data_IF_991993899159
#
_entry.id   IF_991993899159
#
_cell.length_a   1.000
_cell.length_b   1.000
_cell.length_c   1.000
_cell.angle_alpha   90.00
_cell.angle_beta   90.00
_cell.angle_gamma   90.00
#
_symmetry.space_group_name_H-M   'P 1'
#
loop_
_entity.id
_entity.type
_entity.pdbx_description
1 polymer ?
#
# COMPACT_ATOMS: atom_id res chain seq x y z
N UNK A 1 0.92 33.52 -8.40
CA UNK A 1 -0.44 32.64 -8.71
C UNK A 1 -1.05 32.04 -8.06
N UNK A 2 -2.16 32.08 -8.11
CA UNK A 2 -3.24 31.26 -6.84
C UNK A 2 -3.70 30.09 -7.38
N UNK A 3 -3.22 29.18 -6.34
CA UNK A 3 -3.54 27.96 -6.21
C UNK A 3 -5.09 27.41 -6.16
N UNK A 4 -5.69 26.24 -7.09
CA UNK A 4 -6.90 25.91 -7.17
C UNK A 4 -7.31 25.57 -5.33
N UNK A 5 -9.12 25.19 -5.80
CA UNK A 5 -9.20 24.57 -4.76
C UNK A 5 -9.02 23.37 -4.48
N UNK A 6 -9.08 22.62 -5.55
CA UNK A 6 -8.22 21.13 -5.66
C UNK A 6 -6.63 20.73 -5.05
N UNK A 7 -5.81 22.01 -5.74
CA UNK A 7 -4.88 21.83 -5.04
C UNK A 7 -4.44 21.91 -3.47
N UNK A 8 -5.46 23.05 -3.08
CA UNK A 8 -5.60 23.27 -1.37
C UNK A 8 -5.72 22.37 -0.57
N UNK A 9 -6.45 21.34 -1.32
CA UNK A 9 -7.54 19.99 -0.48
C UNK A 9 -5.89 18.97 -0.65
N UNK A 10 -5.54 18.98 -2.05
CA UNK A 10 -4.44 17.88 -1.70
C UNK A 10 -3.19 18.06 -1.03
N UNK A 11 -2.78 19.56 -1.03
CA UNK A 11 -1.51 19.91 -0.18
C UNK A 11 -2.00 19.47 1.80
N UNK A 12 -3.06 19.61 1.61
CA UNK A 12 -3.54 19.45 3.24
C UNK A 12 -3.66 18.38 3.29
N UNK A 13 -3.99 17.48 2.83
CA UNK A 13 -4.11 15.81 2.35
C UNK A 13 -2.68 15.49 2.84
N UNK A 14 -1.77 15.72 1.38
CA UNK A 14 -0.07 15.61 1.79
C UNK A 14 0.08 15.43 3.42
N UNK A 15 0.12 16.90 3.71
CA UNK A 15 0.65 17.32 5.07
C UNK A 15 0.19 16.42 6.03
N UNK A 16 -1.36 16.31 6.08
CA UNK A 16 -1.73 15.83 6.83
C UNK A 16 -0.71 14.00 6.83
N UNK A 17 -0.75 13.59 5.96
CA UNK A 17 -0.43 12.28 5.63
C UNK A 17 1.56 11.80 5.88
N UNK A 18 1.88 13.03 5.69
CA UNK A 18 3.51 13.45 6.10
C UNK A 18 3.21 13.71 7.72
N UNK A 19 2.41 14.10 8.63
CA UNK A 19 2.30 14.05 9.96
C UNK A 19 2.08 12.68 10.65
N UNK A 20 1.13 11.74 9.88
CA UNK A 20 1.14 10.69 9.97
C UNK A 20 2.02 9.72 10.01
N UNK A 21 2.80 9.75 8.95
CA UNK A 21 4.25 9.12 8.65
C UNK A 21 4.43 8.85 9.42
N UNK A 22 5.30 10.52 9.94
CA UNK A 22 6.09 11.02 10.91
C UNK A 22 6.10 10.11 12.60
N UNK A 23 4.86 10.17 12.74
CA UNK A 23 4.18 9.84 13.92
C UNK A 23 4.39 8.25 14.33
N UNK A 24 4.17 7.59 13.00
CA UNK A 24 4.47 6.25 12.95
C UNK A 24 5.85 5.94 12.82
N UNK A 25 6.82 6.39 12.90
CA UNK A 25 8.51 6.51 12.61
C UNK A 25 8.73 6.80 14.09
N UNK A 26 8.61 7.57 14.82
CA UNK A 26 8.87 8.21 16.40
C UNK A 26 8.16 7.24 16.96
N UNK A 27 6.86 6.93 17.15
CA UNK A 27 6.30 5.70 17.89
C UNK A 27 7.48 4.43 17.66
N UNK A 28 7.41 4.10 16.65
CA UNK A 28 8.76 2.72 16.46
C UNK A 28 9.75 3.15 17.11
N UNK A 29 10.93 4.29 17.75
CA UNK A 29 11.88 5.18 18.12
C UNK A 29 11.96 5.29 19.50
N UNK A 30 10.59 5.94 20.02
CA UNK A 30 9.78 5.57 21.00
C UNK A 30 9.94 4.35 21.94
N UNK A 31 9.56 3.18 20.97
CA UNK A 31 8.56 2.21 21.80
C UNK A 31 7.39 2.12 22.42
N UNK A 32 6.88 3.38 21.75
CA UNK A 32 5.01 3.16 21.97
C UNK A 32 4.48 3.40 20.39
N UNK A 33 4.77 2.51 19.63
CA UNK A 33 4.19 2.27 18.72
C UNK A 33 2.63 2.14 18.23
N UNK A 34 2.01 3.02 17.61
CA UNK A 34 0.53 2.55 17.87
C UNK A 34 0.39 2.42 16.32
N UNK A 35 -0.60 1.03 16.07
CA UNK A 35 -0.79 0.89 14.78
C UNK A 35 -1.79 1.50 14.16
N UNK A 36 -3.32 2.03 15.10
CA UNK A 36 -3.95 2.76 14.62
C UNK A 36 -3.76 4.17 13.93
N UNK A 37 -2.04 4.79 14.24
CA UNK A 37 -1.26 5.57 13.54
C UNK A 37 -1.30 5.36 11.94
N UNK A 38 -0.56 3.87 11.74
CA UNK A 38 -0.48 3.40 10.45
C UNK A 38 -1.75 3.48 9.41
N UNK A 39 -2.57 2.76 10.44
CA UNK A 39 -3.48 2.88 9.66
C UNK A 39 -4.33 3.74 9.12
N UNK A 40 -4.11 5.04 10.08
CA UNK A 40 -4.72 6.24 9.80
C UNK A 40 -4.07 6.80 8.43
N UNK A 41 -2.67 6.48 8.21
CA UNK A 41 -1.58 7.19 7.69
C UNK A 41 -1.73 6.71 6.17
N UNK A 42 -2.16 5.08 6.23
CA UNK A 42 -2.99 4.27 5.16
C UNK A 42 -4.25 4.85 4.03
N UNK A 43 -5.19 5.29 5.13
CA UNK A 43 -6.66 5.52 5.11
C UNK A 43 -6.02 6.87 4.11
N UNK A 44 -5.49 7.92 4.39
CA UNK A 44 -5.51 9.21 4.11
C UNK A 44 -4.63 9.10 2.52
N UNK A 45 -3.50 8.02 2.55
CA UNK A 45 -2.68 8.02 1.29
C UNK A 45 -3.55 7.33 0.10
N UNK A 46 -4.83 6.77 0.41
CA UNK A 46 -6.00 6.35 -0.25
C UNK A 46 -6.54 7.16 -1.04
N UNK A 47 -7.07 8.28 -0.15
CA UNK A 47 -8.11 8.99 -0.19
C UNK A 47 -7.42 10.06 -1.26
N UNK A 48 -6.20 10.58 -1.12
CA UNK A 48 -5.35 11.42 -2.06
C UNK A 48 -5.33 10.84 -3.20
N UNK A 49 -4.88 9.53 -3.36
CA UNK A 49 -5.27 8.73 -4.78
C UNK A 49 -6.31 8.72 -5.56
N UNK A 50 -7.06 8.70 -4.69
CA UNK A 50 -8.86 8.41 -5.67
C UNK A 50 -9.49 9.94 -5.79
N UNK A 51 -8.92 11.10 -4.98
CA UNK A 51 -9.54 12.39 -4.65
C UNK A 51 -8.82 13.05 -6.37
N UNK A 52 -7.41 12.65 -5.99
CA UNK A 52 -7.10 13.53 -7.54
C UNK A 52 -7.15 12.36 -8.78
N UNK A 53 -7.51 11.08 -8.57
CA UNK A 53 -8.47 10.86 -9.62
C UNK A 53 -9.37 11.33 -10.40
N UNK A 54 -10.29 11.86 -9.34
CA UNK A 54 -11.00 12.22 -9.98
C UNK A 54 -11.27 13.47 -11.15
N UNK A 55 -9.72 14.34 -10.64
CA UNK A 55 -9.93 15.75 -12.21
C UNK A 55 -8.34 14.96 -12.89
N UNK A 56 -8.00 13.84 -12.62
CA UNK A 56 -6.25 13.37 -13.21
C UNK A 56 -6.41 12.24 -13.42
N UNK A 57 -7.14 11.87 -13.97
CA UNK A 57 -7.47 9.89 -13.86
C UNK A 57 -6.34 8.74 -13.62
N UNK A 58 -5.12 9.79 -14.75
CA UNK A 58 -4.06 8.92 -14.57
C UNK A 58 -2.95 8.88 -13.44
N UNK A 59 -3.37 10.16 -12.52
CA UNK A 59 -1.98 10.03 -11.32
C UNK A 59 -2.48 9.04 -10.57
N UNK A 60 -0.76 8.29 -10.36
CA UNK A 60 -0.32 7.95 -9.50
C UNK A 60 -0.51 6.20 -10.19
N UNK A 61 -0.78 5.71 -11.03
CA UNK A 61 -1.02 4.64 -11.70
C UNK A 61 -0.10 3.41 -11.28
N UNK A 62 0.89 3.75 -11.16
CA UNK A 62 2.30 2.64 -10.79
C UNK A 62 2.71 3.14 -9.82
N UNK A 63 3.11 2.34 -8.32
CA UNK A 63 3.62 2.75 -6.96
C UNK A 63 5.01 4.06 -7.18
N UNK A 64 6.19 3.62 -8.18
CA UNK A 64 7.09 3.91 -8.02
C UNK A 64 6.76 5.91 -8.91
N UNK A 65 5.62 5.81 -9.53
CA UNK A 65 5.23 7.28 -10.35
C UNK A 65 5.00 7.99 -9.26
N UNK A 66 3.76 7.38 -8.50
CA UNK A 66 3.56 8.04 -6.95
C UNK A 66 4.57 8.95 -6.68
N UNK A 67 5.76 8.35 -6.49
CA UNK A 67 6.70 8.98 -6.01
C UNK A 67 7.40 9.76 -6.69
N UNK A 68 7.51 9.30 -8.29
CA UNK A 68 8.17 10.20 -8.74
C UNK A 68 7.45 11.63 -9.27
N UNK A 69 5.89 11.65 -9.03
CA UNK A 69 5.25 12.60 -9.61
C UNK A 69 5.02 13.66 -8.31
N UNK A 70 5.61 13.16 -7.30
CA UNK A 70 5.78 14.66 -6.24
C UNK A 70 6.87 14.50 -5.37
N UNK A 71 7.90 14.21 -6.23
CA UNK A 71 9.55 14.75 -6.46
C UNK A 71 9.86 13.75 -5.09
N UNK A 72 9.36 12.75 -5.22
CA UNK A 72 9.99 11.47 -3.96
C UNK A 72 10.02 12.57 -2.70
N UNK A 73 9.06 13.56 -2.48
CA UNK A 73 9.04 14.21 -0.85
C UNK A 73 8.51 13.15 -0.04
N UNK A 74 7.32 12.19 -0.19
CA UNK A 74 6.75 11.59 0.36
C UNK A 74 7.19 10.43 1.08
N UNK A 75 8.27 9.61 0.30
CA UNK A 75 8.79 8.30 0.32
C UNK A 75 7.38 6.96 0.50
N UNK A 76 6.30 7.14 -0.66
CA UNK A 76 5.35 6.52 -0.26
C UNK A 76 5.44 5.17 -0.13
N UNK A 77 6.18 4.41 -1.50
CA UNK A 77 6.72 3.31 -1.23
C UNK A 77 7.52 2.94 -0.01
N UNK A 78 8.40 3.18 0.28
CA UNK A 78 9.15 2.90 1.65
C UNK A 78 8.10 2.81 2.59
N UNK A 79 7.39 4.00 2.91
CA UNK A 79 6.19 4.02 3.65
C UNK A 79 5.44 2.71 3.79
N UNK A 80 5.09 2.04 2.90
CA UNK A 80 4.35 1.05 2.29
C UNK A 80 4.72 -0.09 2.85
N UNK A 81 6.22 -0.42 2.05
CA UNK A 81 7.32 -1.59 2.83
C UNK A 81 6.85 -2.00 4.34
N UNK A 82 7.15 -0.96 4.93
CA UNK A 82 7.14 -0.77 6.58
C UNK A 82 5.94 -0.95 7.18
N UNK A 83 4.71 -0.52 6.68
CA UNK A 83 3.36 -0.81 6.85
C UNK A 83 2.98 -2.23 6.51
N UNK A 84 3.25 -2.85 5.37
CA UNK A 84 3.00 -4.57 5.64
C UNK A 84 3.89 -5.14 6.30
N UNK A 85 5.01 -4.85 6.97
CA UNK A 85 6.13 -5.31 7.82
C UNK A 85 5.47 -4.93 9.08
N UNK A 86 4.98 -4.21 9.55
CA UNK A 86 4.20 -3.93 11.00
C UNK A 86 3.21 -4.63 11.12
N UNK A 87 2.29 -4.66 9.89
CA UNK A 87 1.12 -5.57 9.94
C UNK A 87 1.34 -7.03 10.42
N UNK A 88 2.18 -8.01 9.66
CA UNK A 88 2.83 -9.11 9.55
C UNK A 88 3.34 -8.97 11.36
N UNK A 89 4.47 -8.48 11.28
CA UNK A 89 4.94 -8.83 12.91
C UNK A 89 3.81 -8.43 13.93
N UNK A 90 2.59 -7.38 13.93
CA UNK A 90 1.49 -7.81 14.98
C UNK A 90 0.91 -8.88 14.37
N UNK A 91 0.71 -10.17 13.78
CA UNK A 91 -0.24 -11.01 13.21
C UNK A 91 -1.48 -9.84 13.16
N UNK A 92 -1.64 -9.28 12.54
CA UNK A 92 -2.82 -8.58 12.32
C UNK A 92 -3.35 -8.69 10.57
N UNK A 93 -3.71 -9.86 10.71
CA UNK A 93 -3.60 -10.76 8.99
C UNK A 93 -5.08 -10.16 8.08
N UNK A 94 -5.91 -10.07 8.79
CA UNK A 94 -7.41 -9.52 8.41
C UNK A 94 -6.83 -8.03 7.87
N UNK A 95 -6.46 -7.04 8.54
CA UNK A 95 -6.22 -6.15 7.95
C UNK A 95 -4.66 -5.90 6.70
N UNK A 96 -4.28 -7.05 7.12
CA UNK A 96 -2.79 -6.78 6.20
C UNK A 96 -3.49 -7.24 4.70
N UNK A 97 -4.44 -8.77 5.13
CA UNK A 97 -5.14 -8.99 3.86
C UNK A 97 -6.06 -7.82 3.06
N UNK A 98 -6.85 -7.16 3.56
CA UNK A 98 -7.12 -5.86 3.21
C UNK A 98 -6.42 -5.06 2.40
N UNK A 99 -4.97 -4.40 3.04
CA UNK A 99 -4.36 -3.62 2.55
C UNK A 99 -3.66 -4.18 0.90
N UNK A 100 -3.39 -5.67 1.21
CA UNK A 100 -2.83 -6.28 0.32
C UNK A 100 -3.95 -5.92 -1.34
N UNK A 101 -4.91 -6.34 -0.94
CA UNK A 101 -6.26 -6.34 -1.73
C UNK A 101 -6.28 -4.99 -2.52
N UNK A 102 -6.14 -3.78 -1.46
CA UNK A 102 -6.32 -2.87 -2.11
C UNK A 102 -5.24 -2.19 -2.86
N UNK A 103 -3.84 -2.59 -2.40
CA UNK A 103 -2.86 -1.74 -3.19
C UNK A 103 -2.82 -2.64 -4.77
N UNK A 104 -3.47 -3.89 -4.79
CA UNK A 104 -3.24 -4.48 -6.02
C UNK A 104 -4.47 -3.83 -6.83
N UNK A 105 -5.24 -3.14 -6.44
CA UNK A 105 -6.64 -2.96 -7.41
C UNK A 105 -6.25 -1.76 -7.30
N UNK A 106 -5.58 -0.51 -6.65
CA UNK A 106 -5.58 0.74 -6.91
C UNK A 106 -4.32 1.33 -8.17
N UNK A 107 -3.37 0.28 -8.35
CA UNK A 107 -2.03 0.33 -8.91
C UNK A 107 -2.60 -0.63 -10.30
N UNK A 108 -1.69 -0.38 -11.63
CA UNK A 108 -1.88 -0.84 -12.62
C UNK A 108 -1.04 -2.14 -12.46
N UNK A 109 0.54 -2.39 -11.94
CA UNK A 109 1.65 -3.45 -12.21
C UNK A 109 1.86 -3.37 -13.69
N UNK A 110 1.77 -2.76 -14.35
CA UNK A 110 2.38 -2.55 -15.59
C UNK A 110 3.92 -3.17 -15.87
N UNK A 111 4.55 -2.25 -14.60
CA UNK A 111 6.15 -2.41 -15.07
C UNK A 111 7.06 -3.37 -14.17
N UNK A 112 5.80 -3.57 -13.36
CA UNK A 112 6.94 -4.66 -12.18
C UNK A 112 5.44 -5.50 -11.31
N UNK A 113 6.04 -6.76 -11.01
CA UNK A 113 5.23 -7.66 -10.86
C UNK A 113 5.14 -7.43 -8.96
N UNK A 114 4.02 -7.30 -8.31
CA UNK A 114 3.79 -6.98 -6.98
C UNK A 114 4.10 -8.55 -6.22
N UNK A 115 5.08 -8.83 -6.55
CA UNK A 115 5.63 -10.52 -6.14
C UNK A 115 5.65 -10.41 -4.19
N UNK A 116 5.57 -9.28 -3.66
CA UNK A 116 6.02 -9.22 -2.12
C UNK A 116 4.11 -9.05 -1.53
N UNK A 117 3.71 -8.08 -2.31
CA UNK A 117 2.45 -8.13 -1.87
C UNK A 117 1.34 -9.35 -2.20
N UNK A 118 1.61 -10.07 -3.09
CA UNK A 118 0.75 -11.29 -3.52
C UNK A 118 1.11 -11.95 -2.71
N UNK A 119 2.76 -12.36 -2.18
CA UNK A 119 3.24 -13.32 -1.60
C UNK A 119 2.18 -13.00 0.34
N UNK A 120 2.39 -11.48 0.51
CA UNK A 120 1.94 -11.77 1.64
C UNK A 120 0.49 -11.61 1.59
N UNK A 121 -0.08 -11.27 1.15
CA UNK A 121 -2.14 -11.71 0.53
C UNK A 121 -1.97 -13.60 0.88
N UNK A 122 -1.17 -14.00 -0.05
CA UNK A 122 -1.29 -15.26 0.55
C UNK A 122 -0.67 -16.02 1.77
N UNK A 123 0.20 -15.37 2.38
CA UNK A 123 0.62 -15.80 3.86
C UNK A 123 -0.46 -15.17 4.54
N UNK A 124 -0.90 -13.89 4.57
CA UNK A 124 -2.34 -13.49 5.55
C UNK A 124 -3.56 -14.38 5.50
N UNK A 125 -3.79 -15.22 4.02
CA UNK A 125 -4.86 -15.72 3.99
C UNK A 125 -4.76 -17.29 5.10
N UNK A 126 -3.11 -17.66 4.48
CA UNK A 126 -3.25 -19.01 5.09
C UNK A 126 -3.29 -18.99 6.18
N UNK A 127 -2.44 -17.98 7.46
CA UNK A 127 -2.25 -17.38 8.46
C UNK A 127 -3.95 -17.26 9.43
N UNK A 128 -5.22 -16.89 8.54
CA UNK A 128 -6.16 -16.63 9.39
C UNK A 128 -7.04 -18.34 9.03
N UNK A 129 -6.15 -19.07 8.53
CA UNK A 129 -6.71 -20.60 8.57
C UNK A 129 -7.79 -20.85 6.91
N UNK A 130 -7.85 -20.17 6.29
CA UNK A 130 -8.37 -19.88 4.99
C UNK A 130 -7.36 -20.46 4.07
N UNK A 131 -6.59 -21.56 4.14
CA UNK A 131 -6.22 -22.72 3.17
C UNK A 131 -6.31 -22.90 1.93
N UNK A 132 -7.68 -22.88 1.53
CA UNK A 132 -8.10 -23.39 0.67
C UNK A 132 -8.36 -22.06 -0.86
N UNK A 133 -8.66 -21.06 0.06
CA UNK A 133 -8.32 -19.71 -0.58
C UNK A 133 -7.59 -19.09 -0.82
N UNK A 134 -5.85 -19.12 0.11
CA UNK A 134 -4.70 -19.33 0.05
C UNK A 134 -4.62 -20.05 -1.29
N UNK A 135 -4.67 -21.53 -1.37
CA UNK A 135 -4.34 -22.27 -3.06
C UNK A 135 -4.97 -21.63 -3.52
N UNK A 136 -5.85 -21.12 -3.81
CA UNK A 136 -6.65 -21.01 -5.28
C UNK A 136 -5.66 -19.29 -5.75
N UNK A 137 -5.61 -18.54 -4.49
CA UNK A 137 -4.84 -17.43 -4.91
C UNK A 137 -3.47 -17.81 -5.28
N UNK A 138 -2.69 -18.70 -5.15
CA UNK A 138 -1.34 -18.68 -5.38
C UNK A 138 -1.51 -19.52 -6.83
N UNK A 139 -2.98 -20.49 -7.12
CA UNK A 139 -2.39 -21.08 -8.34
C UNK A 139 -2.60 -20.09 -9.60
N UNK A 140 -3.93 -19.09 -9.21
CA UNK A 140 -4.25 -17.86 -10.15
C UNK A 140 -3.44 -17.34 -10.08
N UNK A 141 -2.28 -16.75 -9.17
CA UNK A 141 -1.15 -16.03 -9.41
C UNK A 141 -0.07 -16.59 -10.30
N UNK A 142 0.35 -18.10 -10.18
CA UNK A 142 1.08 -18.39 -11.22
C UNK A 142 0.73 -18.77 -12.65
N UNK A 143 -1.15 -18.82 -12.57
CA UNK A 143 -1.22 -18.89 -14.16
C UNK A 143 -1.05 -17.21 -14.73
N UNK A 144 -1.37 -16.42 -14.02
CA UNK A 144 -1.00 -15.21 -14.27
C UNK A 144 -0.01 -14.63 -14.99
N UNK A 145 1.06 -15.37 -13.94
CA UNK A 145 2.34 -14.59 -13.72
C UNK A 145 3.42 -15.96 -14.37
N UNK A 146 3.35 -16.34 -15.55
CA UNK A 146 3.54 -17.88 -15.23
C UNK A 146 5.17 -17.65 -15.70
N UNK A 147 5.72 -16.20 -16.10
CA UNK A 147 7.09 -16.15 -16.84
C UNK A 147 7.93 -15.09 -14.84
N UNK A 148 6.75 -15.38 -14.25
CA UNK A 148 7.55 -15.51 -12.55
C UNK A 148 7.71 -16.13 -11.71
N UNK A 149 9.40 -16.60 -11.40
CA UNK A 149 10.17 -17.46 -9.86
C UNK A 149 8.80 -17.49 -9.26
N UNK A 150 8.44 -16.18 -8.73
CA UNK A 150 8.21 -16.06 -7.31
C UNK A 150 6.94 -17.18 -7.06
N UNK A 151 6.15 -16.90 -8.49
CA UNK A 151 4.67 -16.72 -8.03
C UNK A 151 4.77 -18.67 -8.08
N UNK A 152 5.50 -19.16 -9.13
CA UNK A 152 5.80 -20.41 -9.28
C UNK A 152 6.23 -21.34 -7.55
N UNK A 153 6.66 -20.51 -6.57
CA UNK A 153 7.97 -21.04 -5.35
C UNK A 153 6.49 -20.47 -4.36
N UNK A 154 5.11 -19.61 -4.78
CA UNK A 154 4.36 -19.72 -3.36
C UNK A 154 3.71 -20.70 -3.37
#
# INVERSE_FOLDING_TARGET
MMETEGAKIMNRQWKKYDQLMENCYLGIAGGDSVINEWNDCFDVLIQIIENERESNPDFGRELDLLDDETDYRHDVQGWLEDYLDELDMREMYPRLEAVCRKLLKIFDWKEEYPSEIRFMLASALGSQGKVEEARKYCENWEEQEKDNPLAAAA
#
